data_IF_079139266373
#
_entry.id   IF_079139266373
#
_cell.length_a   1.000
_cell.length_b   1.000
_cell.length_c   1.000
_cell.angle_alpha   90.00
_cell.angle_beta   90.00
_cell.angle_gamma   90.00
#
_symmetry.space_group_name_H-M   'P 1'
#
loop_
_entity.id
_entity.type
_entity.pdbx_description
1 polymer ?
#
# COMPACT_ATOMS: atom_id res chain seq x y z
N UNK A 1 -28.21 11.15 -5.52
CA UNK A 1 -27.47 11.77 -5.03
C UNK A 1 -26.01 11.66 -5.59
N UNK A 2 -25.72 12.59 -6.82
CA UNK A 2 -24.19 12.57 -7.08
C UNK A 2 -23.28 13.04 -5.86
N UNK A 3 -22.55 12.27 -5.27
CA UNK A 3 -21.65 12.76 -4.17
C UNK A 3 -20.77 13.47 -4.83
N UNK A 4 -20.28 14.87 -5.18
CA UNK A 4 -19.41 15.56 -5.74
C UNK A 4 -18.29 15.53 -4.87
N UNK A 5 -17.43 14.59 -5.51
CA UNK A 5 -16.07 14.86 -5.78
C UNK A 5 -15.46 16.02 -5.80
N UNK A 6 -14.84 16.76 -5.42
CA UNK A 6 -13.95 17.86 -5.73
C UNK A 6 -12.92 18.31 -5.33
N UNK A 7 -11.80 18.29 -6.46
CA UNK A 7 -10.26 18.19 -6.45
C UNK A 7 -10.02 19.61 -5.61
N UNK A 8 -8.85 19.53 -5.11
CA UNK A 8 -8.29 20.35 -4.20
C UNK A 8 -8.02 21.70 -5.39
N UNK A 9 -7.82 22.71 -4.98
CA UNK A 9 -8.14 24.13 -5.83
C UNK A 9 -6.03 23.61 -6.38
N UNK A 10 -5.44 23.40 -5.58
CA UNK A 10 -3.91 22.96 -6.14
C UNK A 10 -3.57 22.25 -6.78
N UNK A 11 -4.67 21.34 -6.75
CA UNK A 11 -4.30 19.87 -7.68
C UNK A 11 -5.15 20.62 -8.79
N UNK A 12 -5.67 20.98 -9.58
CA UNK A 12 -6.77 21.34 -10.58
C UNK A 12 -5.29 22.57 -11.15
N UNK A 13 -4.63 23.48 -10.55
CA UNK A 13 -4.02 24.39 -10.82
C UNK A 13 -2.48 23.60 -11.38
N UNK A 14 -2.06 22.55 -11.12
CA UNK A 14 -1.14 21.63 -11.38
C UNK A 14 -1.57 21.04 -12.28
N UNK A 15 -2.74 20.84 -12.90
CA UNK A 15 -3.12 20.06 -13.77
C UNK A 15 -2.83 20.81 -15.04
N UNK A 16 -3.34 22.31 -14.99
CA UNK A 16 -3.82 23.49 -15.79
C UNK A 16 -2.13 23.84 -16.45
N UNK A 17 -1.08 23.80 -15.53
CA UNK A 17 0.15 23.84 -15.48
C UNK A 17 0.96 22.93 -16.33
N UNK A 18 0.71 21.97 -16.03
CA UNK A 18 1.26 20.95 -16.81
C UNK A 18 1.06 20.70 -18.16
N UNK A 19 -0.68 21.05 -18.70
CA UNK A 19 -1.22 20.66 -19.82
C UNK A 19 -0.51 21.93 -20.47
N UNK A 20 0.01 22.97 -20.03
CA UNK A 20 -0.21 24.47 -20.96
C UNK A 20 1.33 24.08 -21.22
N UNK A 21 2.68 23.35 -20.31
CA UNK A 21 4.13 23.16 -20.81
C UNK A 21 3.97 21.84 -21.63
N UNK A 22 3.14 21.10 -22.00
CA UNK A 22 3.16 20.10 -22.83
C UNK A 22 2.73 20.44 -24.13
N UNK A 23 3.22 20.01 -25.39
CA UNK A 23 3.07 19.83 -26.98
C UNK A 23 2.18 18.31 -27.11
N UNK A 24 1.78 18.06 -25.75
CA UNK A 24 1.12 16.61 -26.55
C UNK A 24 0.06 16.26 -25.34
N UNK A 25 -1.03 15.85 -25.51
CA UNK A 25 -1.92 15.66 -24.67
C UNK A 25 -1.91 15.42 -23.05
N UNK A 26 -1.77 15.92 -22.33
CA UNK A 26 -1.40 15.52 -20.75
C UNK A 26 -1.74 13.89 -20.23
N UNK A 27 -0.55 13.20 -19.93
CA UNK A 27 -0.55 12.38 -19.24
C UNK A 27 0.34 11.87 -17.96
N UNK A 28 -0.38 12.62 -16.69
CA UNK A 28 0.40 12.43 -16.01
C UNK A 28 0.26 11.98 -14.35
N UNK A 29 1.33 11.66 -13.27
CA UNK A 29 0.72 11.45 -12.20
C UNK A 29 1.38 12.53 -11.25
N UNK A 30 0.26 13.34 -10.38
CA UNK A 30 0.81 14.44 -9.67
C UNK A 30 0.35 13.95 -8.10
N UNK A 31 1.49 14.34 -7.18
CA UNK A 31 1.76 13.71 -5.84
C UNK A 31 1.78 15.20 -4.91
N UNK A 32 0.42 15.44 -4.08
CA UNK A 32 0.44 16.21 -3.18
C UNK A 32 1.44 16.37 -1.78
N UNK A 33 2.60 16.26 -2.12
CA UNK A 33 3.46 15.97 -0.88
C UNK A 33 2.92 16.94 0.61
N UNK A 34 2.54 18.33 0.39
CA UNK A 34 2.00 18.33 1.46
C UNK A 34 0.66 17.98 2.44
N UNK A 35 0.02 17.25 1.08
CA UNK A 35 -1.10 16.70 1.52
C UNK A 35 -0.54 15.44 2.59
N UNK A 36 -0.06 14.72 2.16
CA UNK A 36 0.81 13.41 2.39
C UNK A 36 1.43 14.00 3.54
N UNK A 37 2.21 15.51 3.66
CA UNK A 37 2.90 15.59 5.01
C UNK A 37 1.48 15.73 5.97
N UNK A 38 0.53 16.68 5.75
CA UNK A 38 -0.24 16.82 7.04
C UNK A 38 -0.90 15.78 7.14
N UNK A 39 -1.29 14.38 6.03
CA UNK A 39 -1.90 13.04 6.78
C UNK A 39 -1.26 12.60 7.39
N UNK A 40 0.45 12.26 7.14
CA UNK A 40 0.99 11.35 8.40
C UNK A 40 1.35 12.19 9.47
N UNK A 41 1.44 13.57 9.96
CA UNK A 41 1.50 14.00 10.99
C UNK A 41 0.41 13.46 11.46
N UNK A 42 -1.17 13.62 11.18
CA UNK A 42 -2.10 13.30 11.92
C UNK A 42 -2.63 11.92 12.27
N UNK A 43 -2.03 10.83 11.48
CA UNK A 43 -1.88 9.55 11.67
C UNK A 43 -0.98 9.61 13.08
N UNK A 44 0.29 9.78 13.09
CA UNK A 44 1.05 9.67 13.83
C UNK A 44 0.88 10.32 15.38
N UNK A 45 0.37 11.39 15.69
CA UNK A 45 -0.21 12.13 16.69
C UNK A 45 -1.42 11.44 17.49
N UNK A 46 -2.09 10.80 16.90
CA UNK A 46 -3.06 9.95 17.77
C UNK A 46 -2.57 7.96 18.14
N UNK A 47 -1.35 7.95 17.71
CA UNK A 47 -0.65 6.44 17.99
C UNK A 47 -0.70 6.35 19.48
N UNK A 48 -1.19 5.10 19.85
CA UNK A 48 -0.29 5.24 21.34
C UNK A 48 0.94 4.96 21.30
N UNK A 49 1.69 4.95 22.59
CA UNK A 49 3.35 5.48 22.91
C UNK A 49 4.07 4.15 22.37
N UNK A 50 3.80 2.76 22.80
CA UNK A 50 4.12 1.77 22.89
C UNK A 50 4.64 1.06 21.13
N UNK A 51 3.40 2.16 20.12
CA UNK A 51 3.07 1.27 18.33
C UNK A 51 3.82 2.30 17.39
N UNK A 52 5.04 1.47 16.70
CA UNK A 52 6.00 2.15 15.70
C UNK A 52 5.19 2.05 14.46
N UNK A 53 5.08 3.24 13.97
CA UNK A 53 4.55 3.18 12.45
C UNK A 53 5.63 2.97 11.36
N UNK A 54 6.00 1.83 10.35
CA UNK A 54 6.58 2.06 9.76
C UNK A 54 5.65 1.98 7.80
N UNK A 55 6.58 2.56 7.12
CA UNK A 55 5.62 2.22 5.93
C UNK A 55 5.90 1.20 4.90
N UNK A 56 5.41 1.24 4.07
CA UNK A 56 5.63 -0.31 3.47
C UNK A 56 5.93 0.30 2.01
N UNK A 57 6.67 0.32 1.33
CA UNK A 57 7.47 0.62 0.52
C UNK A 57 6.67 0.47 -0.88
N UNK A 58 6.33 -0.61 -0.87
CA UNK A 58 4.97 -1.50 -2.05
C UNK A 58 4.46 -0.88 -2.64
N UNK A 59 3.95 0.48 -1.47
CA UNK A 59 2.74 1.19 -1.99
C UNK A 59 2.78 1.78 -2.55
N UNK A 60 4.21 2.56 -2.63
CA UNK A 60 4.45 3.82 -3.43
C UNK A 60 6.32 4.14 -3.35
N UNK A 61 6.97 3.69 -3.80
CA UNK A 61 8.53 3.71 -3.22
C UNK A 61 9.31 4.92 -4.18
N UNK A 62 8.27 5.94 -4.18
CA UNK A 62 8.82 7.56 -4.93
C UNK A 62 9.53 8.02 -3.78
N UNK A 63 11.30 8.34 -4.17
CA UNK A 63 12.30 9.27 -3.78
C UNK A 63 11.60 10.49 -2.47
N UNK A 64 10.63 11.25 -3.26
CA UNK A 64 10.31 12.34 -2.72
C UNK A 64 9.37 12.02 -2.13
N UNK A 65 8.51 10.44 -1.72
CA UNK A 65 7.16 10.64 -1.30
C UNK A 65 8.08 10.04 0.19
N UNK A 66 8.97 8.93 -0.18
CA UNK A 66 10.10 8.53 0.77
C UNK A 66 10.38 9.65 1.78
N UNK A 67 10.83 10.54 1.42
CA UNK A 67 11.48 11.99 1.60
C UNK A 67 10.46 12.76 2.71
N UNK A 68 9.20 12.55 2.19
CA UNK A 68 8.66 13.18 3.01
C UNK A 68 7.84 12.64 3.96
N UNK A 69 7.90 11.02 4.31
CA UNK A 69 7.50 10.51 5.05
C UNK A 69 8.60 10.25 6.82
N UNK A 70 9.71 10.20 6.20
CA UNK A 70 10.51 10.02 6.90
C UNK A 70 10.97 10.50 8.24
N UNK A 71 10.75 11.53 8.13
CA UNK A 71 10.47 12.38 9.44
C UNK A 71 9.22 11.82 10.67
N UNK A 72 8.17 10.83 9.98
CA UNK A 72 6.92 10.71 10.72
C UNK A 72 6.62 9.24 10.85
N UNK A 73 7.52 8.28 10.63
CA UNK A 73 7.57 6.79 10.40
C UNK A 73 9.11 6.57 11.47
N UNK A 74 9.00 5.60 11.64
CA UNK A 74 9.57 4.68 12.44
C UNK A 74 10.63 3.90 11.42
N UNK A 75 10.23 3.65 10.74
CA UNK A 75 11.24 2.66 9.40
C UNK A 75 10.45 2.52 8.34
N UNK A 76 10.94 1.85 7.51
CA UNK A 76 10.47 1.39 6.28
C UNK A 76 10.37 -0.24 5.76
N UNK A 77 9.31 -0.81 5.12
CA UNK A 77 9.52 -2.67 5.14
C UNK A 77 9.73 -2.33 3.33
N UNK A 78 10.52 -3.08 3.40
CA UNK A 78 11.26 -3.82 1.84
C UNK A 78 10.56 -5.36 1.42
N UNK A 79 9.77 -5.38 0.65
CA UNK A 79 9.13 -7.13 0.46
C UNK A 79 10.31 -7.57 -1.03
N UNK A 80 11.54 -6.91 -1.26
CA UNK A 80 12.56 -7.62 -2.05
C UNK A 80 13.77 -7.26 -1.90
N UNK A 81 14.75 -7.85 -2.62
CA UNK A 81 16.64 -7.15 -2.50
C UNK A 81 16.29 -5.51 -3.30
N UNK A 82 15.69 -5.25 -4.01
CA UNK A 82 15.32 -4.29 -5.18
C UNK A 82 14.83 -3.19 -4.45
N UNK A 83 14.04 -3.64 -3.57
CA UNK A 83 13.95 -2.51 -2.63
C UNK A 83 14.36 -2.19 -1.52
N UNK A 84 15.12 -3.34 -0.77
CA UNK A 84 16.24 -2.89 0.18
C UNK A 84 16.79 -1.93 -0.55
N UNK A 85 17.51 -2.31 -1.62
CA UNK A 85 18.67 -1.24 -2.21
C UNK A 85 18.18 -0.22 -2.46
N UNK A 86 16.51 0.02 -3.37
CA UNK A 86 16.32 1.05 -3.16
C UNK A 86 16.49 1.97 -1.78
N UNK A 87 15.33 1.33 -1.08
CA UNK A 87 15.48 2.31 0.35
C UNK A 87 17.07 2.72 0.69
N UNK A 88 17.87 1.76 0.52
CA UNK A 88 18.92 1.87 1.49
C UNK A 88 19.87 3.06 0.46
N UNK A 89 19.54 3.07 -1.05
CA UNK A 89 19.72 4.39 -1.96
C UNK A 89 19.56 5.59 -1.83
N UNK A 90 18.16 5.58 -0.86
CA UNK A 90 17.42 7.23 -0.69
C UNK A 90 18.18 7.72 0.78
N UNK A 91 19.38 7.19 1.65
CA UNK A 91 19.53 7.62 2.94
C UNK A 91 18.95 8.44 3.88
N UNK A 92 17.59 8.06 4.09
CA UNK A 92 17.06 7.80 5.26
C UNK A 92 16.89 8.08 6.51
N UNK A 93 17.64 7.02 6.92
CA UNK A 93 18.31 7.47 8.34
C UNK A 93 17.00 6.75 9.00
N UNK A 94 17.07 5.29 8.48
CA UNK A 94 15.60 4.64 9.07
C UNK A 94 15.92 3.64 9.10
N UNK A 95 15.02 2.44 10.37
CA UNK A 95 15.65 1.23 9.99
C UNK A 95 14.88 0.55 8.85
N UNK A 96 15.55 -0.35 8.32
CA UNK A 96 14.60 -0.83 7.29
C UNK A 96 14.07 -2.47 7.65
N UNK A 97 13.25 -2.87 7.42
CA UNK A 97 12.84 -4.45 7.42
C UNK A 97 12.52 -4.82 6.13
N UNK A 98 12.69 -6.27 6.29
CA UNK A 98 12.52 -7.11 5.01
C UNK A 98 11.43 -7.83 4.90
N UNK A 99 10.26 -8.12 4.28
CA UNK A 99 9.73 -9.33 4.44
C UNK A 99 9.44 -9.87 2.72
N UNK A 100 8.70 -10.90 2.62
CA UNK A 100 8.04 -11.29 1.17
C UNK A 100 8.55 -13.29 1.59
N UNK A 101 7.79 -13.66 0.35
CA UNK A 101 7.62 -15.51 1.28
C UNK A 101 8.38 -15.65 0.11
N UNK A 102 9.23 -15.39 -0.68
CA UNK A 102 9.94 -15.79 -1.78
C UNK A 102 11.37 -15.09 -1.50
N UNK A 103 12.30 -15.03 -0.49
CA UNK A 103 13.57 -14.42 -0.34
C UNK A 103 14.43 -14.77 -1.49
N UNK A 104 15.43 -14.59 -2.13
CA UNK A 104 16.62 -15.07 -2.55
C UNK A 104 17.49 -15.46 -1.87
N UNK A 105 18.87 -16.48 -1.64
CA UNK A 105 19.80 -16.19 -1.04
C UNK A 105 20.71 -14.98 -0.87
N UNK A 106 20.67 -14.72 -2.39
CA UNK A 106 21.38 -13.50 -2.23
C UNK A 106 20.77 -12.14 -1.47
N UNK A 107 19.29 -11.88 -1.67
CA UNK A 107 18.86 -10.83 -0.70
C UNK A 107 18.72 -10.95 0.92
N UNK A 108 18.45 -12.25 0.92
CA UNK A 108 19.27 -12.61 2.60
C UNK A 108 20.59 -11.96 3.17
N UNK A 109 21.48 -12.55 2.17
CA UNK A 109 22.85 -12.12 2.13
C UNK A 109 22.99 -10.15 2.18
N UNK A 110 22.12 -9.71 1.79
CA UNK A 110 22.10 -8.15 1.18
C UNK A 110 21.14 -7.81 2.50
N UNK A 111 20.34 -8.13 3.08
CA UNK A 111 19.65 -7.75 4.22
C UNK A 111 20.49 -7.93 5.42
N UNK A 112 21.05 -9.04 5.69
CA UNK A 112 22.34 -8.95 6.57
C UNK A 112 23.35 -8.19 6.54
N UNK A 113 23.87 -7.91 5.31
CA UNK A 113 25.32 -7.19 4.91
C UNK A 113 24.48 -5.33 5.29
N UNK A 114 23.29 -4.98 4.98
CA UNK A 114 22.66 -4.28 5.15
C UNK A 114 22.48 -3.34 6.63
N UNK A 115 22.64 -4.53 7.73
CA UNK A 115 21.69 -4.67 8.63
C UNK A 115 20.60 -4.29 9.24
N UNK A 116 19.85 -4.98 8.21
CA UNK A 116 18.54 -4.29 8.37
C UNK A 116 17.82 -4.95 9.82
N UNK A 117 17.19 -4.22 10.78
CA UNK A 117 16.36 -4.01 11.84
C UNK A 117 15.80 -4.97 12.06
N UNK A 118 14.75 -5.87 11.15
CA UNK A 118 14.41 -7.56 11.20
C UNK A 118 14.04 -7.88 9.63
N UNK A 119 14.38 -9.32 9.97
CA UNK A 119 13.99 -10.01 8.64
C UNK A 119 12.50 -10.99 9.05
N UNK A 120 11.58 -10.68 7.89
CA UNK A 120 10.04 -11.91 8.31
C UNK A 120 10.41 -12.74 7.84
N UNK A 121 10.58 -14.03 8.48
CA UNK A 121 11.11 -15.34 8.19
C UNK A 121 9.93 -15.83 8.50
N UNK A 122 9.70 -16.73 7.11
CA UNK A 122 7.88 -17.37 6.28
C UNK A 122 8.36 -18.98 6.16
N UNK A 123 9.58 -19.83 6.72
CA UNK A 123 9.58 -20.86 6.43
C UNK A 123 10.86 -21.60 7.33
N UNK A 124 10.73 -22.67 7.61
CA UNK A 124 11.67 -23.19 8.08
C UNK A 124 13.24 -23.35 7.61
N UNK A 125 13.06 -23.96 6.43
CA UNK A 125 14.17 -22.70 5.26
C UNK A 125 14.46 -21.99 5.13
N UNK A 126 14.06 -21.04 5.48
CA UNK A 126 14.28 -19.87 5.00
C UNK A 126 15.30 -19.57 6.18
N UNK A 127 14.58 -20.02 7.73
CA UNK A 127 15.48 -19.43 8.78
C UNK A 127 16.73 -20.80 8.39
N UNK A 128 17.03 -21.79 8.37
CA UNK A 128 18.34 -22.17 8.16
C UNK A 128 18.88 -21.73 7.09
N UNK A 129 18.72 -21.19 5.81
CA UNK A 129 19.52 -20.00 5.27
C UNK A 129 20.27 -18.56 5.96
N UNK A 130 19.33 -18.08 6.81
CA UNK A 130 19.59 -16.97 7.50
C UNK A 130 20.69 -17.75 8.50
N UNK A 131 20.79 -18.47 9.21
CA UNK A 131 21.22 -19.49 10.08
C UNK A 131 23.00 -19.43 9.58
N UNK A 132 23.17 -20.32 8.62
CA UNK A 132 24.32 -20.26 7.61
C UNK A 132 24.70 -19.34 7.19
N UNK A 133 23.93 -18.30 6.61
CA UNK A 133 24.09 -16.75 6.02
C UNK A 133 24.71 -15.99 7.49
N UNK A 134 24.23 -16.29 8.76
CA UNK A 134 24.78 -15.32 9.51
C UNK A 134 26.40 -16.40 10.01
N UNK A 135 26.09 -17.43 10.22
CA UNK A 135 27.76 -17.60 10.18
C UNK A 135 28.58 -17.61 8.95
N UNK A 136 28.55 -18.02 8.29
CA UNK A 136 29.70 -17.92 6.51
C UNK A 136 29.74 -15.99 6.67
N UNK A 137 28.80 -15.24 7.36
CA UNK A 137 29.25 -13.70 7.33
C UNK A 137 29.97 -12.93 8.03
N UNK A 138 29.99 -13.99 9.72
CA UNK A 138 30.36 -13.81 10.84
C UNK A 138 29.35 -11.70 11.40
N UNK A 139 28.31 -12.50 10.39
CA UNK A 139 27.50 -11.31 11.49
C UNK A 139 26.24 -11.33 11.92
N UNK A 140 25.30 -10.93 13.08
CA UNK A 140 24.23 -11.14 13.77
C UNK A 140 22.85 -10.88 12.34
N UNK A 141 21.52 -11.63 12.94
CA UNK A 141 20.89 -11.14 12.67
C UNK A 141 19.27 -11.19 13.23
N UNK A 142 18.28 -10.06 13.61
CA UNK A 142 17.43 -10.01 13.65
C UNK A 142 15.99 -10.14 12.92
N UNK A 143 15.43 -11.06 13.42
CA UNK A 143 14.33 -12.01 13.05
C UNK A 143 12.78 -11.95 13.84
N UNK A 144 11.66 -12.11 12.72
CA UNK A 144 10.43 -12.05 13.40
C UNK A 144 9.87 -13.25 12.67
N UNK A 145 9.43 -14.29 13.34
CA UNK A 145 8.65 -15.18 12.57
C UNK A 145 7.26 -14.81 12.08
N UNK A 146 7.12 -14.67 11.07
CA UNK A 146 5.46 -14.88 10.12
C UNK A 146 4.39 -15.87 10.41
N UNK A 147 4.12 -15.53 11.17
CA UNK A 147 2.85 -16.61 11.17
C UNK A 147 1.49 -16.36 10.79
N UNK A 148 1.23 -17.73 10.30
CA UNK A 148 -0.19 -18.09 10.00
C UNK A 148 -0.85 -19.24 10.61
N UNK A 149 -1.98 -18.33 11.44
CA UNK A 149 -2.73 -18.53 12.59
C UNK A 149 -3.95 -18.78 12.23
N UNK A 150 -4.41 -19.77 12.95
CA UNK A 150 -5.92 -19.87 12.46
C UNK A 150 -7.01 -19.14 13.56
N UNK A 151 -7.47 -18.01 13.36
CA UNK A 151 -8.54 -16.93 13.23
C UNK A 151 -9.83 -17.00 13.88
N UNK A 152 -10.31 -18.42 13.95
CA UNK A 152 -11.90 -18.57 14.18
C UNK A 152 -12.53 -18.05 13.45
N UNK A 153 -13.94 -17.44 13.47
CA UNK A 153 -14.81 -17.33 13.57
C UNK A 153 -14.55 -15.65 12.59
N UNK A 154 -13.35 -15.41 12.85
CA UNK A 154 -13.16 -13.78 12.19
C UNK A 154 -13.34 -13.86 11.14
N UNK A 155 -14.64 -13.03 10.41
CA UNK A 155 -14.65 -12.87 8.71
C UNK A 155 -13.65 -12.24 8.22
N UNK A 156 -12.60 -12.97 7.16
CA UNK A 156 -11.53 -11.83 6.39
C UNK A 156 -12.58 -10.98 4.70
N UNK A 157 -11.11 -10.63 4.89
CA UNK A 157 -11.80 -9.52 3.23
C UNK A 157 -11.51 -10.70 2.40
N UNK A 158 -12.08 -10.63 1.00
CA UNK A 158 -11.84 -10.87 -0.31
C UNK A 158 -9.98 -11.12 -0.60
N UNK A 159 -9.43 -10.17 -0.30
CA UNK A 159 -7.68 -10.29 0.13
C UNK A 159 -6.77 -10.25 1.72
N UNK A 160 -7.59 -11.16 1.75
CA UNK A 160 -6.84 -12.19 3.21
C UNK A 160 -5.91 -12.97 2.76
N UNK A 161 -4.64 -12.21 3.66
CA UNK A 161 -2.89 -12.99 3.56
C UNK A 161 -3.07 -13.97 4.14
N UNK A 162 -3.92 -14.64 5.25
CA UNK A 162 -3.69 -15.77 6.31
C UNK A 162 -4.74 -16.01 6.63
N UNK A 163 -4.75 -16.37 7.85
CA UNK A 163 -5.93 -16.96 8.57
C UNK A 163 -6.77 -18.12 7.85
N UNK A 164 -6.31 -18.90 6.61
CA UNK A 164 -6.56 -19.96 5.40
C UNK A 164 -5.01 -20.64 5.08
N UNK A 165 -5.32 -21.62 4.06
CA UNK A 165 -4.08 -21.65 3.28
C UNK A 165 -3.49 -20.77 2.07
N UNK A 166 -2.62 -20.54 2.48
CA UNK A 166 -1.88 -19.18 1.86
C UNK A 166 -0.18 -19.16 1.73
N UNK A 167 0.53 -19.06 0.68
CA UNK A 167 2.17 -18.97 0.81
C UNK A 167 2.72 -18.24 2.11
N UNK A 168 2.19 -17.67 2.39
CA UNK A 168 2.27 -16.46 3.50
C UNK A 168 2.28 -17.34 5.06
N UNK A 169 3.74 -16.92 5.50
CA UNK A 169 3.65 -17.17 6.91
C UNK A 169 4.29 -18.75 7.53
N UNK A 170 4.79 -18.96 8.39
CA UNK A 170 4.77 -20.26 8.82
C UNK A 170 3.69 -20.51 9.44
N UNK A 171 2.69 -21.91 9.23
CA UNK A 171 1.86 -22.71 10.38
C UNK A 171 2.48 -22.78 11.79
N UNK A 172 1.33 -22.38 12.84
CA UNK A 172 1.56 -22.62 13.53
C UNK A 172 2.07 -23.90 14.71
N UNK A 173 1.46 -24.99 14.20
CA UNK A 173 2.17 -26.17 14.00
C UNK A 173 3.66 -26.16 14.15
N UNK A 174 4.20 -25.61 13.65
CA UNK A 174 5.74 -25.37 13.08
C UNK A 174 6.74 -24.20 13.60
N UNK A 175 6.27 -23.62 14.91
CA UNK A 175 6.63 -22.98 15.49
C UNK A 175 7.23 -23.33 16.80
N UNK A 176 7.09 -24.65 17.27
CA UNK A 176 8.39 -25.32 18.09
C UNK A 176 9.30 -25.74 17.27
N UNK A 177 9.21 -26.30 16.11
CA UNK A 177 10.13 -26.93 14.95
C UNK A 177 11.26 -25.39 14.51
N UNK A 178 10.67 -24.04 14.54
CA UNK A 178 11.44 -22.81 14.49
C UNK A 178 12.23 -22.43 15.66
N UNK A 179 11.64 -22.81 16.75
CA UNK A 179 12.37 -21.94 18.20
C UNK A 179 13.02 -23.29 18.60
N UNK A 180 12.86 -24.31 18.20
CA UNK A 180 14.46 -25.59 18.39
C UNK A 180 15.60 -25.07 17.46
N UNK A 181 15.30 -24.93 16.21
CA UNK A 181 15.81 -24.65 15.49
C UNK A 181 17.15 -23.71 15.38
N UNK A 182 16.28 -22.38 15.83
CA UNK A 182 17.12 -20.94 16.47
C UNK A 182 18.42 -21.45 17.14
N UNK A 183 17.98 -22.38 18.07
CA UNK A 183 19.15 -22.45 19.25
C UNK A 183 20.34 -23.35 18.51
N UNK A 184 20.35 -23.97 17.19
CA UNK A 184 21.69 -24.29 16.26
C UNK A 184 22.30 -22.53 15.97
N UNK A 185 21.72 -21.61 15.99
CA UNK A 185 21.92 -20.63 15.22
C UNK A 185 22.25 -18.92 16.24
N UNK A 186 22.98 -19.35 16.99
CA UNK A 186 23.34 -18.06 18.47
C UNK A 186 23.75 -16.64 17.50
N UNK A 187 23.63 -16.81 16.50
CA UNK A 187 23.49 -15.40 15.62
C UNK A 187 22.76 -14.52 15.01
N UNK A 188 21.63 -15.55 15.14
CA UNK A 188 19.99 -15.02 14.73
C UNK A 188 19.19 -14.84 16.23
N UNK A 189 18.54 -13.70 16.41
CA UNK A 189 18.02 -13.29 17.14
C UNK A 189 16.62 -13.01 16.84
N UNK A 190 15.64 -14.08 17.97
CA UNK A 190 14.16 -13.63 17.91
C UNK A 190 13.58 -12.22 18.27
N UNK A 191 13.33 -11.28 17.81
CA UNK A 191 13.01 -10.30 18.19
C UNK A 191 11.30 -9.72 18.54
N UNK A 192 10.39 -10.69 17.82
CA UNK A 192 9.21 -11.39 17.77
C UNK A 192 8.55 -11.97 16.85
N UNK A 193 6.86 -11.66 16.78
CA UNK A 193 6.20 -12.44 15.68
C UNK A 193 5.13 -11.15 14.89
N UNK A 194 5.23 -11.68 13.38
CA UNK A 194 4.76 -10.83 12.82
C UNK A 194 3.29 -11.57 12.20
N UNK A 195 2.14 -10.76 12.11
CA UNK A 195 1.22 -10.99 11.62
C UNK A 195 0.40 -10.46 10.48
N UNK A 196 0.64 -11.07 9.45
CA UNK A 196 -0.54 -9.72 8.25
C UNK A 196 -1.26 -11.02 7.45
N UNK A 197 -2.37 -10.76 8.44
CA UNK A 197 -3.55 -12.03 7.59
C UNK A 197 -4.67 -11.00 6.98
N UNK A 198 -4.80 -9.94 7.05
CA UNK A 198 -5.72 -8.98 6.52
C UNK A 198 -5.57 -8.04 5.31
N UNK A 199 -6.15 -7.56 4.89
CA UNK A 199 -5.81 -6.48 3.77
C UNK A 199 -6.92 -5.39 3.36
N UNK A 200 -7.30 -4.25 3.11
CA UNK A 200 -8.23 -3.70 2.96
C UNK A 200 -9.29 -3.42 3.98
N UNK A 201 -9.25 -3.66 5.18
CA UNK A 201 -10.65 -3.58 5.74
C UNK A 201 -10.41 -2.30 6.61
N UNK A 202 -11.62 -1.74 6.14
CA UNK A 202 -12.53 -0.76 6.35
C UNK A 202 -13.58 -0.69 7.80
N UNK A 203 -13.10 -1.75 8.70
CA UNK A 203 -14.09 -2.23 9.63
C UNK A 203 -13.42 -2.01 11.01
N UNK A 204 -13.36 -1.12 11.54
CA UNK A 204 -12.56 -1.18 12.94
C UNK A 204 -12.51 -1.89 14.14
N UNK A 205 -13.75 -2.86 14.08
CA UNK A 205 -14.45 -3.98 15.20
C UNK A 205 -13.71 -5.10 15.18
N UNK A 206 -13.66 -5.26 13.88
CA UNK A 206 -13.32 -6.65 12.74
C UNK A 206 -11.43 -6.81 12.70
N UNK A 207 -10.69 -5.23 13.25
CA UNK A 207 -9.59 -5.49 12.98
C UNK A 207 -8.84 -5.13 14.03
N UNK A 208 -9.57 -4.83 15.68
CA UNK A 208 -9.22 -4.84 16.56
C UNK A 208 -9.64 -6.08 16.93
N UNK A 209 -10.22 -7.07 16.75
CA UNK A 209 -10.89 -8.33 16.97
C UNK A 209 -9.76 -9.18 16.29
N UNK A 210 -9.06 -9.09 15.33
CA UNK A 210 -8.21 -9.65 15.18
C UNK A 210 -6.80 -9.57 15.76
N UNK A 211 -6.29 -8.35 15.86
CA UNK A 211 -5.23 -8.04 17.40
C UNK A 211 -5.45 -8.47 18.52
N UNK A 212 -6.80 -8.23 18.83
CA UNK A 212 -6.78 -9.30 20.14
C UNK A 212 -6.77 -10.18 20.07
N UNK A 213 -7.01 -11.53 18.91
CA UNK A 213 -6.26 -12.52 18.85
C UNK A 213 -4.91 -12.79 18.67
N UNK A 214 -4.38 -11.93 18.04
CA UNK A 214 -2.59 -11.82 17.93
C UNK A 214 -2.54 -11.78 19.56
N UNK A 215 -2.80 -10.66 20.45
CA UNK A 215 -2.44 -10.67 21.61
C UNK A 215 -2.41 -12.27 22.44
N UNK A 216 -3.36 -12.95 22.06
CA UNK A 216 -4.22 -13.93 23.39
C UNK A 216 -3.21 -14.72 22.77
N UNK A 217 -2.83 -14.94 21.23
CA UNK A 217 -2.05 -16.41 20.85
C UNK A 217 -0.58 -16.11 21.44
N UNK A 218 0.11 -15.21 20.97
CA UNK A 218 1.55 -14.62 21.69
C UNK A 218 1.69 -14.70 23.09
N UNK A 219 0.73 -14.42 24.04
CA UNK A 219 0.92 -14.53 25.36
C UNK A 219 0.91 -16.16 25.29
N UNK A 220 0.16 -16.81 24.88
CA UNK A 220 0.16 -18.56 25.07
C UNK A 220 1.34 -19.21 24.87
N UNK A 221 1.97 -18.42 23.82
CA UNK A 221 3.51 -19.37 23.24
C UNK A 221 4.64 -18.37 24.07
N UNK A 222 3.88 -17.16 24.60
CA UNK A 222 5.43 -16.49 25.89
C UNK A 222 5.28 -17.72 27.04
N UNK A 223 3.48 -18.15 27.31
CA UNK A 223 4.23 -19.00 28.56
C UNK A 223 4.57 -20.45 28.34
N UNK A 224 4.21 -20.97 26.63
CA UNK A 224 4.36 -22.48 26.69
C UNK A 224 6.10 -22.65 26.44
N UNK A 225 6.07 -21.74 25.68
CA UNK A 225 7.85 -21.81 25.48
C UNK A 225 8.51 -20.85 25.96
N UNK A 226 8.38 -20.30 27.29
CA UNK A 226 9.41 -19.36 27.80
C UNK A 226 9.83 -17.96 27.71
N UNK A 227 9.71 -17.65 26.17
CA UNK A 227 9.40 -16.76 25.60
C UNK A 227 9.75 -15.92 26.06
N UNK A 228 11.43 -14.62 26.42
CA UNK A 228 11.01 -13.14 26.65
C UNK A 228 10.56 -12.23 26.26
N UNK A 229 11.10 -11.50 26.53
CA UNK A 229 10.38 -9.63 26.01
C UNK A 229 10.12 -9.86 24.37
N UNK A 230 9.35 -9.46 23.79
CA UNK A 230 8.96 -10.23 22.46
C UNK A 230 8.35 -8.39 22.14
N UNK A 231 8.41 -8.12 20.81
CA UNK A 231 7.59 -7.27 20.03
C UNK A 231 6.93 -8.16 18.91
N UNK A 232 5.58 -7.09 18.45
CA UNK A 232 4.30 -7.72 17.29
C UNK A 232 4.53 -6.60 16.51
N UNK A 233 4.86 -6.80 15.57
CA UNK A 233 4.05 -6.68 14.05
C UNK A 233 2.85 -7.32 13.67
N UNK A 234 2.15 -6.16 14.13
CA UNK A 234 0.68 -6.22 13.85
C UNK A 234 0.05 -6.59 11.60
N UNK A 235 1.10 -6.02 11.07
CA UNK A 235 1.31 -5.80 9.67
C UNK A 235 0.16 -4.66 9.38
N UNK A 236 -0.06 -4.21 8.16
CA UNK A 236 -0.83 -3.12 8.00
C UNK A 236 -2.38 -3.66 8.05
N UNK A 237 -2.96 -3.29 6.41
CA UNK A 237 -4.38 -4.16 6.04
C UNK A 237 -5.47 -2.77 6.19
N UNK A 238 -5.10 -1.41 6.71
CA UNK A 238 -5.89 -0.79 6.99
C UNK A 238 -6.54 0.22 5.33
N UNK A 239 -7.99 0.12 5.00
CA UNK A 239 -8.24 -0.07 3.33
C UNK A 239 -8.54 1.53 2.72
N UNK A 240 -8.76 1.84 1.87
CA UNK A 240 -9.54 2.98 1.10
C UNK A 240 -10.65 2.16 0.80
N UNK A 241 -11.44 3.51 0.82
CA UNK A 241 -13.41 3.13 -0.04
C UNK A 241 -12.70 3.70 -0.97
N UNK A 242 -13.00 3.05 -2.08
CA UNK A 242 -13.05 3.77 -3.70
C UNK A 242 -14.44 4.01 -4.24
N UNK A 243 -15.18 3.37 -3.67
CA UNK A 243 -16.32 3.35 -4.06
C UNK A 243 -16.71 4.37 -3.17
N UNK A 244 -16.72 5.00 -1.80
CA UNK A 244 -17.23 5.60 -0.94
C UNK A 244 -15.74 6.51 -0.58
N UNK A 245 -15.36 7.26 -1.19
CA UNK A 245 -14.05 8.00 -0.95
C UNK A 245 -14.20 9.18 0.34
N UNK A 246 -15.54 9.00 0.49
CA UNK A 246 -15.90 9.68 1.62
C UNK A 246 -16.25 9.90 3.11
N UNK A 247 -15.98 7.93 2.56
CA UNK A 247 -16.42 7.38 4.10
C UNK A 247 -14.42 6.59 4.20
N UNK A 248 -14.07 6.77 5.20
CA UNK A 248 -12.39 6.89 4.82
C UNK A 248 -12.37 5.76 6.44
N UNK A 249 -11.36 4.70 6.67
CA UNK A 249 -11.15 4.31 7.75
C UNK A 249 -11.02 5.30 8.88
N UNK A 250 -11.95 5.05 9.87
CA UNK A 250 -11.95 6.06 11.11
C UNK A 250 -10.43 5.78 12.01
N UNK A 251 -9.09 6.17 11.53
CA UNK A 251 -8.10 6.13 12.14
C UNK A 251 -8.33 6.35 13.61
N UNK A 252 -8.43 7.47 14.42
CA UNK A 252 -8.72 8.18 15.28
C UNK A 252 -9.30 6.56 16.40
N UNK A 253 -10.92 6.69 16.13
CA UNK A 253 -11.54 6.25 16.54
C UNK A 253 -10.55 4.85 16.92
N UNK A 254 -10.05 4.14 15.56
CA UNK A 254 -9.08 2.83 16.02
C UNK A 254 -8.10 2.90 16.87
N UNK A 255 -7.28 3.91 16.67
CA UNK A 255 -6.02 4.32 17.99
C UNK A 255 -6.71 4.41 19.33
N UNK A 256 -8.01 5.46 19.61
CA UNK A 256 -8.31 5.16 21.09
C UNK A 256 -8.93 3.85 21.42
N UNK A 257 -9.71 2.77 20.35
CA UNK A 257 -10.37 1.70 20.83
C UNK A 257 -8.93 0.72 21.18
N UNK A 258 -7.51 0.99 19.75
CA UNK A 258 -6.78 0.25 19.85
C UNK A 258 -5.72 0.18 21.57
N UNK A 259 -5.60 1.45 21.77
CA UNK A 259 -5.39 2.17 23.38
C UNK A 259 -6.11 1.49 24.60
N UNK A 260 -7.11 1.53 24.27
CA UNK A 260 -8.05 0.43 25.65
C UNK A 260 -7.87 -0.81 25.08
N UNK A 261 -7.77 -1.52 24.02
CA UNK A 261 -7.34 -2.92 24.05
C UNK A 261 -5.95 -3.42 24.32
N UNK A 262 -4.93 -2.48 24.69
CA UNK A 262 -3.76 -2.75 24.81
C UNK A 262 -3.82 -2.75 26.35
N UNK A 263 -4.35 -1.58 26.87
CA UNK A 263 -5.01 -1.59 28.34
C UNK A 263 -5.58 -2.95 28.69
N UNK A 264 -6.72 -3.51 28.20
CA UNK A 264 -7.80 -4.74 28.66
C UNK A 264 -6.29 -6.32 28.34
N UNK A 265 -6.05 -6.25 27.85
CA UNK A 265 -4.99 -7.13 27.53
C UNK A 265 -3.86 -7.32 27.90
N UNK A 266 -3.54 -6.03 28.92
CA UNK A 266 -2.11 -5.91 29.56
C UNK A 266 -0.54 -6.06 28.69
N UNK A 267 -0.73 -5.41 27.44
CA UNK A 267 0.21 -5.55 26.97
C UNK A 267 1.11 -4.38 26.64
N UNK A 268 0.91 -3.22 27.36
CA UNK A 268 1.13 -2.32 27.20
C UNK A 268 2.97 -1.87 27.79
N UNK A 269 3.50 -2.99 27.97
CA UNK A 269 5.21 -3.39 27.58
C UNK A 269 5.57 -3.73 26.61
N UNK A 270 4.61 -4.13 25.66
CA UNK A 270 5.14 -4.42 24.28
C UNK A 270 5.20 -3.72 23.33
N UNK A 271 6.29 -3.40 22.81
CA UNK A 271 6.62 -3.01 21.11
C UNK A 271 5.55 -3.26 20.29
N UNK A 272 4.04 -2.69 19.97
CA UNK A 272 4.02 -2.84 18.57
C UNK A 272 4.38 -1.95 17.53
N UNK A 273 4.16 -2.47 16.13
CA UNK A 273 4.27 -2.20 15.01
C UNK A 273 3.41 -2.60 13.81
N UNK A 274 2.96 -1.32 13.30
CA UNK A 274 2.02 -1.43 12.06
C UNK A 274 3.12 -1.19 10.59
N UNK A 275 2.50 -1.84 9.81
CA UNK A 275 3.19 -1.59 8.44
C UNK A 275 2.16 -0.92 7.17
N UNK A 276 2.33 0.29 7.50
CA UNK A 276 1.09 0.80 6.59
C UNK A 276 1.72 1.30 5.44
N UNK A 277 0.68 1.11 4.01
CA UNK A 277 1.50 1.36 2.87
C UNK A 277 0.27 2.59 2.37
N UNK A 278 -0.86 1.76 1.66
CA UNK A 278 -1.67 2.05 1.31
C UNK A 278 -2.67 3.18 1.78
N UNK A 279 -3.23 3.11 2.62
CA UNK A 279 -3.79 4.11 4.07
C UNK A 279 -3.13 5.48 3.73
N UNK A 280 -1.99 5.12 3.60
CA UNK A 280 -0.98 6.43 4.13
C UNK A 280 -0.32 7.35 2.65
N UNK A 281 -0.76 6.69 1.53
CA UNK A 281 -0.35 7.11 0.25
C UNK A 281 -1.27 7.61 -0.50
N UNK A 282 -2.19 6.72 -0.57
CA UNK A 282 -3.39 6.86 -1.49
C UNK A 282 -4.01 8.20 -2.01
N UNK A 283 -4.35 8.96 -0.62
CA UNK A 283 -4.90 10.30 -0.93
C UNK A 283 -4.27 10.94 -1.47
N UNK A 284 -2.88 10.89 -1.59
CA UNK A 284 -1.79 12.54 -2.14
C UNK A 284 -1.41 12.04 -3.59
N UNK A 285 -1.79 10.83 -3.98
CA UNK A 285 -1.90 10.73 -5.62
C UNK A 285 -3.13 11.27 -6.58
N UNK A 286 -2.80 11.78 -7.49
CA UNK A 286 -3.95 11.82 -8.76
C UNK A 286 -3.07 10.93 -10.10
N UNK A 287 -3.78 10.64 -10.71
CA UNK A 287 -3.86 9.91 -12.01
C UNK A 287 -4.67 10.77 -13.16
N UNK A 288 -3.87 11.57 -13.75
CA UNK A 288 -4.27 12.55 -15.00
C UNK A 288 -4.65 12.24 -16.43
N UNK A 289 -5.72 11.95 -17.22
CA UNK A 289 -5.76 11.42 -18.22
C UNK A 289 -6.38 12.56 -19.37
N UNK A 290 -6.00 13.57 -20.15
CA UNK A 290 -6.61 14.40 -21.43
C UNK A 290 -7.47 13.30 -22.10
N UNK A 291 -8.24 14.06 -22.26
CA UNK A 291 -9.69 13.22 -23.39
C UNK A 291 -9.08 13.42 -24.65
N UNK A 292 -8.90 12.41 -25.46
CA UNK A 292 -8.53 12.18 -26.99
C UNK A 292 -10.13 12.34 -27.79
N UNK A 293 -10.47 11.24 -27.50
CA UNK A 293 -11.93 11.48 -28.57
C UNK A 293 -13.01 11.13 -27.30
N UNK A 294 -14.66 11.18 -28.04
CA UNK A 294 -15.41 10.68 -27.66
C UNK A 294 -16.51 10.07 -28.93
N UNK A 295 -16.82 8.65 -28.27
CA UNK A 295 -17.29 8.46 -29.50
C UNK A 295 -18.59 7.23 -28.75
N UNK A 296 -19.95 7.13 -29.48
CA UNK A 296 -20.63 6.54 -29.23
C UNK A 296 -20.64 5.50 -30.06
N UNK A 297 -20.93 3.86 -29.34
CA UNK A 297 -21.20 2.99 -30.26
C UNK A 297 -22.52 2.09 -29.47
N UNK A 298 -22.83 1.21 -30.75
CA UNK A 298 -23.96 0.34 -30.10
C UNK A 298 -25.16 1.07 -28.58
N UNK A 299 -25.41 2.08 -28.60
CA UNK A 299 -25.87 3.28 -27.74
C UNK A 299 -25.08 3.62 -26.41
N UNK A 300 -24.00 2.99 -26.16
CA UNK A 300 -23.33 3.36 -24.82
C UNK A 300 -21.94 4.71 -25.47
N UNK A 301 -21.86 5.42 -24.43
CA UNK A 301 -20.75 6.68 -24.87
C UNK A 301 -19.77 6.08 -24.02
N UNK A 302 -18.24 6.18 -25.16
CA UNK A 302 -17.02 5.82 -24.72
C UNK A 302 -16.19 7.24 -24.85
N UNK A 303 -15.44 7.56 -23.75
CA UNK A 303 -14.41 8.30 -23.64
C UNK A 303 -13.03 7.99 -23.64
N UNK A 304 -12.33 8.14 -24.36
CA UNK A 304 -11.19 7.58 -24.41
C UNK A 304 -9.92 8.71 -24.08
N UNK A 305 -9.43 8.18 -23.35
CA UNK A 305 -8.29 9.46 -23.11
C UNK A 305 -6.64 9.00 -22.76
N UNK A 306 -5.95 9.95 -22.94
CA UNK A 306 -4.50 9.65 -23.02
C UNK A 306 -4.00 8.37 -21.90
N UNK A 307 -3.42 7.52 -21.77
CA UNK A 307 -3.04 6.37 -21.02
C UNK A 307 -3.87 5.19 -20.61
N UNK A 308 -4.17 4.96 -19.62
CA UNK A 308 -5.16 3.64 -19.40
C UNK A 308 -4.30 2.87 -18.28
N UNK A 309 -4.53 1.89 -18.30
CA UNK A 309 -4.48 0.06 -17.18
C UNK A 309 -3.22 -0.01 -17.25
N UNK A 310 -1.92 0.76 -18.46
CA UNK A 310 -0.37 -0.10 -18.49
C UNK A 310 0.05 1.18 -17.31
N UNK A 311 -0.73 2.36 -17.51
CA UNK A 311 -0.17 3.04 -16.40
C UNK A 311 -1.03 3.16 -14.65
N UNK A 312 -1.97 2.39 -14.50
CA UNK A 312 -3.17 2.56 -14.11
C UNK A 312 -4.06 1.36 -13.72
N UNK A 313 -3.02 0.27 -13.32
CA UNK A 313 -3.83 -1.59 -13.68
C UNK A 313 -4.75 -1.59 -12.75
N UNK A 314 -4.87 -0.83 -11.42
CA UNK A 314 -5.83 -1.25 -10.20
C UNK A 314 -7.22 -1.46 -10.37
N UNK A 315 -7.90 -0.16 -11.73
CA UNK A 315 -9.67 -0.47 -11.52
C UNK A 315 -9.59 -1.86 -12.19
N UNK A 316 -8.89 -2.13 -13.40
CA UNK A 316 -8.94 -3.27 -14.18
C UNK A 316 -9.20 -4.62 -13.51
N UNK A 317 -7.46 -4.77 -12.36
CA UNK A 317 -7.42 -5.69 -12.12
C UNK A 317 -8.26 -6.27 -10.90
N UNK A 318 -8.64 -5.39 -9.98
CA UNK A 318 -9.54 -5.58 -8.81
C UNK A 318 -11.10 -5.87 -9.84
N UNK A 319 -11.60 -5.24 -10.32
CA UNK A 319 -12.71 -5.06 -11.13
C UNK A 319 -13.68 -4.04 -10.38
N UNK A 320 -13.19 -2.82 -10.37
CA UNK A 320 -13.71 -2.35 -9.63
C UNK A 320 -13.49 -0.44 -10.32
N UNK A 321 -14.82 0.63 -10.27
CA UNK A 321 -14.70 1.37 -10.81
C UNK A 321 -13.79 2.54 -10.21
N UNK A 322 -13.00 3.43 -10.27
CA UNK A 322 -11.77 4.47 -9.92
C UNK A 322 -12.74 5.45 -9.65
N UNK A 323 -12.26 6.33 -8.47
CA UNK A 323 -13.06 7.34 -8.38
C UNK A 323 -12.32 8.37 -9.07
N UNK A 324 -13.51 9.45 -9.55
CA UNK A 324 -12.54 10.55 -10.33
C UNK A 324 -13.56 11.84 -10.71
N UNK A 325 -12.89 12.77 -10.92
CA UNK A 325 -13.32 14.45 -11.16
C UNK A 325 -13.07 14.58 -12.29
N UNK A 326 -14.33 14.97 -13.21
CA UNK A 326 -13.69 15.53 -14.68
C UNK A 326 -13.78 17.13 -14.26
N UNK A 327 -12.38 17.55 -14.98
CA UNK A 327 -11.51 19.03 -14.73
C UNK A 327 -11.71 19.32 -16.43
N UNK A 328 -12.43 20.79 -16.10
CA UNK A 328 -12.41 21.17 -17.71
C UNK A 328 -11.46 21.77 -18.15
N UNK A 329 -10.95 21.68 -19.69
CA UNK A 329 -9.76 22.31 -20.24
C UNK A 329 -10.10 23.95 -19.77
N UNK A 330 -8.89 24.73 -20.26
CA UNK A 330 -8.69 26.17 -19.88
C UNK A 330 -8.23 26.36 -21.61
N UNK A 331 -8.05 25.44 -22.83
CA UNK A 331 -7.04 25.25 -23.90
C UNK A 331 -8.37 25.16 -24.68
N UNK A 332 -8.66 26.47 -25.99
CA UNK A 332 -9.30 26.20 -26.73
C UNK A 332 -8.94 24.52 -27.74
N UNK A 333 -10.24 23.97 -27.74
CA UNK A 333 -9.91 22.47 -28.66
C UNK A 333 -10.75 23.20 -30.00
N UNK A 334 -10.25 23.02 -31.17
CA UNK A 334 -10.87 22.97 -32.55
C UNK A 334 -11.75 21.73 -32.73
N UNK A 335 -12.14 20.63 -31.83
CA UNK A 335 -12.53 19.59 -32.14
C UNK A 335 -13.66 19.63 -30.63
N UNK A 336 -15.15 19.84 -30.86
CA UNK A 336 -16.06 19.19 -29.57
C UNK A 336 -16.91 18.10 -30.09
N UNK A 337 -17.13 17.89 -29.14
CA UNK A 337 -18.27 16.70 -29.24
C UNK A 337 -18.29 15.86 -27.75
N UNK A 338 -19.33 16.72 -26.69
CA UNK A 338 -19.50 16.54 -25.71
C UNK A 338 -20.85 15.47 -25.43
N UNK A 339 -20.11 15.13 -24.30
CA UNK A 339 -21.33 13.89 -23.71
C UNK A 339 -21.74 14.95 -22.35
N UNK A 340 -22.84 14.88 -21.89
CA UNK A 340 -24.13 16.32 -21.16
C UNK A 340 -24.77 15.21 -20.64
N UNK A 341 -24.97 14.85 -19.34
CA UNK A 341 -25.91 14.81 -18.48
C UNK A 341 -26.56 13.14 -19.16
N UNK A 342 -25.10 12.03 -19.08
CA UNK A 342 -25.55 11.12 -19.50
C UNK A 342 -24.57 10.00 -19.18
N UNK A 343 -24.55 8.51 -19.42
CA UNK A 343 -23.26 7.73 -18.71
C UNK A 343 -22.55 7.97 -19.52
N UNK A 344 -21.42 7.69 -18.99
CA UNK A 344 -20.07 6.85 -20.13
C UNK A 344 -19.24 6.19 -19.45
N UNK A 345 -18.55 5.69 -19.98
CA UNK A 345 -17.26 4.36 -20.05
C UNK A 345 -16.17 5.12 -19.80
N UNK A 346 -15.35 4.92 -19.27
CA UNK A 346 -14.04 6.34 -19.38
C UNK A 346 -12.70 5.07 -19.32
N UNK A 347 -11.73 5.13 -20.70
CA UNK A 347 -11.26 3.93 -21.31
C UNK A 347 -9.94 4.77 -21.66
N UNK A 348 -9.14 4.11 -21.73
CA UNK A 348 -7.07 4.48 -22.10
C UNK A 348 -7.30 3.96 -23.41
N UNK A 349 -6.08 4.39 -23.89
CA UNK A 349 -5.99 3.89 -25.57
C UNK A 349 -5.19 2.73 -25.93
N UNK A 350 -5.04 1.72 -24.95
CA UNK A 350 -4.95 0.70 -25.14
C UNK A 350 -6.01 -0.55 -25.99
N UNK A 351 -5.30 -1.06 -27.40
CA UNK A 351 -6.22 -2.16 -27.96
C UNK A 351 -6.67 -2.89 -27.11
N UNK A 352 -7.28 -3.16 -26.29
CA UNK A 352 -7.99 -4.13 -25.49
C UNK A 352 -9.11 -3.70 -24.78
N UNK A 353 -10.27 -4.69 -24.87
CA UNK A 353 -11.49 -3.94 -24.32
C UNK A 353 -11.32 -4.45 -22.46
N UNK A 354 -10.39 -4.57 -21.72
CA UNK A 354 -9.98 -4.62 -20.52
C UNK A 354 -9.08 -3.28 -19.87
N UNK A 355 -8.81 -2.58 -21.02
CA UNK A 355 -8.40 -1.12 -20.88
C UNK A 355 -9.47 0.02 -20.40
N UNK A 356 -10.23 -0.60 -19.36
CA UNK A 356 -11.34 0.70 -18.49
C UNK A 356 -10.85 0.72 -17.36
N UNK A 357 -11.37 1.92 -16.72
CA UNK A 357 -11.09 2.32 -15.47
C UNK A 357 -12.23 3.14 -14.70
N UNK A 358 -13.36 3.02 -15.11
CA UNK A 358 -14.40 3.50 -14.63
C UNK A 358 -15.96 3.29 -15.82
N UNK A 359 -16.81 2.61 -15.57
CA UNK A 359 -17.65 2.14 -16.46
C UNK A 359 -19.00 2.64 -16.09
N UNK A 360 -19.66 2.89 -16.88
CA UNK A 360 -21.13 3.50 -16.92
C UNK A 360 -21.19 4.78 -15.77
N UNK A 361 -20.47 5.44 -15.61
CA UNK A 361 -20.70 6.66 -15.00
C UNK A 361 -21.30 7.64 -15.36
N UNK A 362 -22.21 8.60 -14.73
CA UNK A 362 -23.06 9.37 -14.76
C UNK A 362 -21.96 10.68 -14.54
N UNK A 363 -21.85 11.57 -16.03
CA UNK A 363 -21.19 12.44 -16.05
C UNK A 363 -22.03 14.20 -16.06
N UNK A 364 -22.26 15.03 -16.19
CA UNK A 364 -22.57 16.02 -15.96
C UNK A 364 -22.14 16.76 -17.34
N UNK A 365 -20.65 16.47 -17.63
CA UNK A 365 -19.50 17.32 -18.67
C UNK A 365 -18.79 16.53 -18.67
N UNK A 366 -17.92 16.26 -20.34
CA UNK A 366 -17.31 16.00 -20.54
C UNK A 366 -16.75 16.09 -21.67
N UNK A 367 -15.73 16.96 -22.46
CA UNK A 367 -15.62 17.35 -23.99
C UNK A 367 -14.09 16.36 -24.51
N UNK A 368 -13.46 16.94 -25.26
CA UNK A 368 -12.60 16.15 -25.68
C UNK A 368 -11.57 17.73 -25.37
N UNK A 369 -9.85 17.55 -25.06
CA UNK A 369 -9.28 17.98 -24.30
C UNK A 369 -9.47 17.95 -22.78
N UNK A 370 -10.58 17.63 -22.06
CA UNK A 370 -10.97 17.82 -20.99
C UNK A 370 -9.89 16.38 -19.98
N UNK A 371 -9.78 16.87 -18.64
CA UNK A 371 -8.92 15.76 -18.09
C UNK A 371 -9.69 14.67 -16.64
N UNK A 372 -9.43 13.73 -17.00
CA UNK A 372 -10.10 12.86 -16.11
C UNK A 372 -9.65 12.88 -15.12
N UNK A 373 -9.25 13.26 -13.86
CA UNK A 373 -8.73 13.11 -13.08
C UNK A 373 -8.92 11.75 -11.47
N UNK A 374 -8.50 10.94 -11.74
CA UNK A 374 -8.11 9.72 -10.98
C UNK A 374 -7.63 10.26 -9.64
N UNK A 375 -8.60 10.10 -8.44
CA UNK A 375 -8.38 10.62 -7.12
C UNK A 375 -7.45 9.16 -6.64
N UNK A 376 -7.13 9.55 -5.43
CA UNK A 376 -6.46 8.07 -4.60
C UNK A 376 -5.76 7.14 -5.81
N UNK A 377 -4.87 7.72 -6.41
CA UNK A 377 -3.96 6.96 -7.17
C UNK A 377 -2.30 7.05 -6.42
N UNK A 378 -2.15 7.81 -4.68
CA UNK A 378 -1.23 7.86 -4.46
C UNK A 378 -0.28 6.26 -4.19
N UNK A 379 -1.23 5.24 -4.38
CA UNK A 379 -0.69 3.92 -3.82
C UNK A 379 -1.35 2.44 -4.58
N UNK A 380 -0.14 1.89 -5.07
CA UNK A 380 -0.58 0.76 -5.75
C UNK A 380 -1.45 1.08 -7.05
N UNK A 381 -0.50 2.10 -7.80
CA UNK A 381 -0.94 2.66 -9.15
C UNK A 381 0.47 2.23 -10.11
N UNK A 382 0.61 3.19 -10.28
CA UNK A 382 2.23 2.85 -11.50
C UNK A 382 3.17 1.73 -11.26
N UNK A 383 3.48 1.58 -9.90
CA UNK A 383 4.90 0.81 -9.60
C UNK A 383 4.20 -1.12 -9.54
N UNK A 384 2.74 -1.12 -9.65
CA UNK A 384 2.13 -2.21 -9.98
C UNK A 384 1.91 -2.52 -11.45
N UNK A 385 1.45 -1.72 -12.58
CA UNK A 385 1.20 -1.91 -13.72
C UNK A 385 2.20 -2.00 -14.99
N UNK A 386 1.63 -2.68 -15.72
CA UNK A 386 2.13 -3.23 -17.00
C UNK A 386 2.71 -2.11 -17.92
N UNK A 387 3.77 -1.75 -17.38
CA UNK A 387 4.21 -0.07 -17.97
C UNK A 387 4.67 -0.10 -19.61
N UNK A 388 5.25 -1.43 -19.77
CA UNK A 388 5.73 -2.08 -21.08
C UNK A 388 4.93 -1.80 -22.29
N UNK A 389 3.73 -2.37 -21.94
CA UNK A 389 2.96 -2.83 -22.83
C UNK A 389 2.56 -1.81 -23.82
N UNK A 390 2.74 -2.35 -25.41
CA UNK A 390 1.86 -1.21 -26.26
C UNK A 390 3.28 -0.37 -26.51
N UNK A 391 4.46 -0.60 -25.73
CA UNK A 391 5.30 0.47 -25.86
C UNK A 391 5.05 2.03 -25.76
N UNK A 392 3.98 2.37 -25.00
CA UNK A 392 3.43 3.97 -24.89
C UNK A 392 4.07 4.58 -24.17
N UNK A 393 4.58 6.02 -24.40
CA UNK A 393 5.17 6.73 -23.26
C UNK A 393 4.68 6.80 -21.53
N UNK A 394 5.84 7.00 -20.64
CA UNK A 394 5.03 6.83 -19.52
C UNK A 394 4.76 8.06 -19.25
N UNK A 395 3.76 8.45 -18.41
CA UNK A 395 3.32 9.55 -17.75
C UNK A 395 4.18 10.70 -17.05
N UNK A 396 3.68 11.69 -17.39
CA UNK A 396 4.55 12.17 -16.12
C UNK A 396 4.66 12.64 -14.77
N UNK A 397 5.50 12.15 -14.10
CA UNK A 397 5.42 12.32 -12.78
C UNK A 397 5.87 13.77 -12.14
N UNK A 398 5.04 13.92 -11.16
CA UNK A 398 4.94 15.88 -10.48
C UNK A 398 4.60 15.80 -9.34
N UNK A 399 5.06 16.26 -8.72
CA UNK A 399 5.43 16.20 -7.37
C UNK A 399 5.29 17.74 -6.36
N UNK A 400 4.49 18.22 -5.81
CA UNK A 400 4.41 19.95 -5.18
C UNK A 400 3.75 19.87 -3.75
#
# INVERSE_FOLDING_TARGET
MSNSLSLPTRVSQQVHTLAQQQNQPLCAYLYDLNALEEHIKQLRHVLPKNVELFYAAKANPSGPILKTLAPYVDGFEAASGGELTHLHQQQLDKPLIFGGPGKMPSELQQAIELDVDAIHVESLTELQRIGALTERLNRPASIFLRMNIDIGDITLSKLAMGGKPTPFGLDESELSNALMLLRDFPQVSLKGFHFHLMSHQLDVERHLALMQRYFQVVKAWQQEFELGELMINLGGGMGINYQKPEQHFPWMEFCDKLEFLIAKEQVQDWTLRFECGRFITAACGYYVMEVLDIKQNLGENFVIARGGTHHFRTPAAQSHDHPFVILKSEQHHEISHPIQHAQATFAGQLCTPKDVLARNQHVAHVDIGDYVVFTLAGAYAWNISHQNFLMHEPPIFHYF
#
